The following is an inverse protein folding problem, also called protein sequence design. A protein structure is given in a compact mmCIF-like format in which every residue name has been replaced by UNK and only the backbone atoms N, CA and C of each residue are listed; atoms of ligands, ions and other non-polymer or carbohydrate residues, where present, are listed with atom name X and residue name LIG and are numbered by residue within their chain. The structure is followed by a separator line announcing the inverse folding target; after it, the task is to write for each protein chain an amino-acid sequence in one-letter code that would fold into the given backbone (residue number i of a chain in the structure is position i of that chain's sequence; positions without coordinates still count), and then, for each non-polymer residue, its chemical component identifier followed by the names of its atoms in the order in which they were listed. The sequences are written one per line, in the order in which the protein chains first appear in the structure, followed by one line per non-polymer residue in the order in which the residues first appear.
data_IF_098156521526
#
_entry.id   IF_098156521526
#
_cell.length_a   1.000
_cell.length_b   1.000
_cell.length_c   1.000
_cell.angle_alpha   90.00
_cell.angle_beta   90.00
_cell.angle_gamma   90.00
#
_symmetry.space_group_name_H-M   'P 1'
#
loop_
_entity.id
_entity.type
_entity.pdbx_description
1 polymer ?
#
# COMPACT_ATOMS: atom_id res chain seq x y z
N UNK A 1 29.01 46.45 -7.98
CA UNK A 1 28.54 45.84 -8.69
C UNK A 1 27.93 43.89 -7.90
N UNK A 2 27.04 43.53 -7.19
CA UNK A 2 27.29 42.15 -6.89
C UNK A 2 25.99 41.23 -7.18
N UNK A 3 26.78 40.40 -7.70
CA UNK A 3 25.27 39.58 -8.33
C UNK A 3 25.27 38.57 -7.42
N UNK A 4 23.81 38.60 -6.79
CA UNK A 4 23.22 37.82 -5.97
C UNK A 4 22.53 36.78 -6.40
N UNK A 5 22.95 35.85 -6.65
CA UNK A 5 22.07 34.47 -7.44
C UNK A 5 20.90 34.07 -6.13
N UNK A 6 19.99 33.84 -6.64
CA UNK A 6 18.81 34.11 -6.44
C UNK A 6 18.42 32.07 -6.03
N UNK A 7 18.99 31.29 -4.81
CA UNK A 7 18.40 29.61 -5.14
C UNK A 7 17.15 29.82 -4.92
N UNK A 8 16.00 29.64 -6.07
CA UNK A 8 14.57 29.63 -5.64
C UNK A 8 14.31 28.26 -5.17
N UNK A 9 13.98 27.68 -3.69
CA UNK A 9 13.22 26.68 -3.47
C UNK A 9 13.30 25.44 -3.72
N UNK A 10 14.27 24.76 -3.07
CA UNK A 10 14.68 23.65 -2.27
C UNK A 10 13.00 23.34 -2.27
N UNK A 11 12.33 22.48 -3.00
CA UNK A 11 10.89 21.34 -2.92
C UNK A 11 11.93 20.47 -1.88
N UNK A 12 11.43 21.02 -0.70
CA UNK A 12 11.51 19.79 0.33
C UNK A 12 10.89 18.23 -0.12
N UNK A 13 11.60 17.43 -0.39
CA UNK A 13 11.23 16.28 -0.23
C UNK A 13 10.69 15.78 0.43
N UNK A 14 9.64 15.83 0.15
CA UNK A 14 8.52 15.29 1.70
C UNK A 14 9.58 14.02 2.48
N UNK A 15 9.65 13.79 3.35
CA UNK A 15 10.17 12.78 4.20
C UNK A 15 9.73 11.27 3.14
N UNK A 16 10.45 10.73 3.02
CA UNK A 16 10.15 9.27 1.89
C UNK A 16 10.64 8.78 3.70
N UNK A 17 9.20 8.63 3.87
CA UNK A 17 9.72 7.63 5.32
C UNK A 17 9.66 6.20 4.54
N UNK A 18 10.85 5.76 3.92
CA UNK A 18 11.10 4.75 3.37
C UNK A 18 10.33 3.32 4.28
N UNK A 19 9.68 3.25 3.61
CA UNK A 19 8.54 2.24 4.12
C UNK A 19 9.15 0.77 4.90
N UNK A 20 9.15 0.77 6.16
CA UNK A 20 9.48 0.27 7.01
C UNK A 20 9.64 -1.38 6.92
N UNK A 21 10.96 -2.52 6.69
CA UNK A 21 11.24 -3.60 6.42
C UNK A 21 10.49 -4.12 5.33
N UNK A 22 12.12 -4.19 4.23
CA UNK A 22 11.70 -5.77 2.83
C UNK A 22 11.30 -6.25 3.82
N UNK A 23 10.06 -7.61 2.78
CA UNK A 23 9.82 -8.57 3.19
C UNK A 23 10.61 -9.63 2.24
N UNK A 24 11.63 -10.31 2.31
CA UNK A 24 12.17 -11.53 1.01
C UNK A 24 10.94 -12.09 0.64
N UNK A 25 9.87 -12.59 1.62
CA UNK A 25 9.03 -13.68 1.23
C UNK A 25 7.99 -12.92 0.59
N UNK A 26 7.61 -11.98 0.71
CA UNK A 26 6.58 -10.97 0.34
C UNK A 26 7.20 -10.78 -1.62
N UNK A 27 8.41 -10.51 -1.35
CA UNK A 27 9.09 -10.40 -2.79
C UNK A 27 9.03 -11.17 -3.74
N UNK A 28 9.56 -12.35 -2.96
CA UNK A 28 9.47 -13.48 -4.08
C UNK A 28 8.20 -14.13 -4.31
N UNK A 29 7.23 -13.91 -3.51
CA UNK A 29 5.82 -14.14 -4.13
C UNK A 29 5.31 -13.43 -5.41
N UNK A 30 5.74 -12.16 -5.47
CA UNK A 30 4.92 -11.06 -6.29
C UNK A 30 5.99 -11.53 -7.28
N UNK A 31 6.91 -11.66 -7.48
CA UNK A 31 8.16 -12.09 -8.45
C UNK A 31 7.40 -13.24 -9.09
N UNK A 32 7.15 -14.53 -8.16
CA UNK A 32 6.23 -15.65 -8.79
C UNK A 32 4.95 -15.21 -9.16
N UNK A 33 3.99 -14.23 -8.79
CA UNK A 33 2.65 -14.34 -9.30
C UNK A 33 3.41 -13.20 -10.76
N UNK A 34 4.16 -12.36 -10.82
CA UNK A 34 4.57 -11.81 -12.02
C UNK A 34 4.97 -12.76 -13.39
N UNK A 35 5.79 -13.85 -13.14
CA UNK A 35 6.60 -15.03 -13.68
C UNK A 35 5.66 -16.11 -14.11
N UNK A 36 4.51 -16.26 -13.77
CA UNK A 36 3.39 -17.38 -14.22
C UNK A 36 2.50 -16.41 -15.10
N UNK A 37 2.53 -14.85 -14.95
CA UNK A 37 1.61 -14.68 -16.53
C UNK A 37 0.58 -14.63 -15.97
N UNK A 38 -0.05 -14.87 -14.48
CA UNK A 38 -1.41 -14.50 -13.89
C UNK A 38 -1.63 -13.10 -14.02
N UNK A 39 -3.05 -13.05 -13.99
CA UNK A 39 -3.64 -11.17 -13.96
C UNK A 39 -3.56 -10.96 -12.70
N UNK A 40 -2.67 -9.74 -11.97
CA UNK A 40 -2.86 -9.39 -10.97
C UNK A 40 -3.73 -7.90 -11.02
N UNK A 41 -4.24 -8.01 -9.71
CA UNK A 41 -5.24 -6.69 -9.40
C UNK A 41 -4.38 -5.94 -8.52
N UNK A 42 -4.19 -4.45 -8.64
CA UNK A 42 -4.00 -3.47 -8.25
C UNK A 42 -4.87 -2.35 -7.63
N UNK A 43 -4.83 -1.90 -6.29
CA UNK A 43 -6.16 -1.49 -5.65
C UNK A 43 -5.95 0.02 -4.46
N UNK A 44 -5.87 0.70 -4.78
CA UNK A 44 -5.68 1.75 -3.86
C UNK A 44 -6.31 1.76 -2.65
N UNK A 45 -5.29 1.85 -1.93
CA UNK A 45 -5.50 1.62 -0.34
C UNK A 45 -6.19 3.57 0.56
N UNK A 46 -7.50 3.07 0.53
CA UNK A 46 -8.34 4.32 0.76
C UNK A 46 -7.76 5.00 2.30
N UNK A 47 -6.61 5.67 2.07
CA UNK A 47 -6.21 6.60 3.96
C UNK A 47 -5.88 7.52 3.73
N UNK A 48 -6.03 8.49 4.89
CA UNK A 48 -5.28 9.60 5.06
C UNK A 48 -4.29 10.00 4.49
N UNK A 49 -3.27 9.19 4.53
CA UNK A 49 -1.81 8.95 4.16
C UNK A 49 -1.39 9.28 2.83
N UNK A 50 -2.40 8.15 1.67
CA UNK A 50 -2.31 7.97 0.53
C UNK A 50 -3.12 9.55 -0.35
N UNK A 51 -4.36 9.77 0.27
CA UNK A 51 -4.96 11.32 -0.44
C UNK A 51 -5.21 12.28 1.26
N UNK A 52 -4.39 12.62 1.53
CA UNK A 52 -4.60 13.82 2.41
C UNK A 52 -5.52 14.93 2.01
N UNK A 53 -5.84 15.03 0.81
CA UNK A 53 -7.16 16.11 0.62
C UNK A 53 -8.04 15.69 0.67
N UNK A 54 -8.49 14.45 0.64
CA UNK A 54 -9.64 13.94 0.99
C UNK A 54 -10.32 13.56 2.14
N UNK A 55 -11.51 14.33 2.60
CA UNK A 55 -12.04 14.09 3.96
C UNK A 55 -12.20 12.44 4.26
N UNK A 56 -12.02 12.27 5.35
CA UNK A 56 -12.59 10.86 5.87
C UNK A 56 -13.73 10.14 5.62
N UNK A 57 -14.65 10.73 5.73
CA UNK A 57 -15.80 10.59 5.34
C UNK A 57 -16.15 9.96 3.50
N UNK A 58 -15.49 11.02 3.04
CA UNK A 58 -15.69 10.73 1.37
C UNK A 58 -14.54 9.17 1.47
N UNK A 59 -13.01 9.38 2.08
CA UNK A 59 -12.57 7.79 1.61
C UNK A 59 -13.39 6.77 2.18
N UNK A 60 -14.37 6.75 3.51
CA UNK A 60 -15.16 5.66 4.22
C UNK A 60 -16.22 5.01 3.20
N UNK A 61 -16.89 6.26 2.55
CA UNK A 61 -17.54 5.99 1.61
C UNK A 61 -17.12 5.14 0.48
N UNK A 62 -15.76 5.58 -0.46
CA UNK A 62 -15.52 5.07 -1.54
C UNK A 62 -14.52 3.35 -0.68
N UNK A 63 -14.73 3.19 0.02
CA UNK A 63 -14.48 1.98 0.72
C UNK A 63 -15.15 1.04 -0.07
N UNK A 64 -16.35 1.39 0.54
CA UNK A 64 -17.70 0.29 -0.29
C UNK A 64 -17.10 0.20 -1.41
N UNK A 65 -16.59 0.54 -2.57
CA UNK A 65 -16.49 0.39 -3.86
C UNK A 65 -15.39 0.15 -4.77
N UNK A 66 -14.43 -0.17 -3.12
CA UNK A 66 -12.83 -0.35 -3.36
C UNK A 66 -12.42 -1.17 -4.38
N UNK A 67 -13.39 -2.10 -4.56
CA UNK A 67 -13.00 -3.77 -6.00
C UNK A 67 -13.94 -2.62 -7.40
N UNK A 68 -14.13 -1.93 -7.52
CA UNK A 68 -14.33 -1.32 -8.72
C UNK A 68 -13.28 -0.09 -9.72
N UNK A 69 -12.36 0.16 -8.39
CA UNK A 69 -11.01 0.94 -8.24
C UNK A 69 -9.82 0.12 -9.01
N UNK A 70 -10.14 -1.37 -9.18
CA UNK A 70 -9.06 -2.32 -9.81
C UNK A 70 -8.47 -1.43 -11.06
N UNK A 71 -7.01 -1.45 -10.83
CA UNK A 71 -6.22 -1.60 -12.33
C UNK A 71 -5.41 -3.32 -12.40
N UNK A 72 -6.09 -3.09 -13.39
CA UNK A 72 -5.45 -4.29 -14.52
C UNK A 72 -3.49 -4.71 -14.62
N UNK A 73 -3.36 -5.50 -14.14
CA UNK A 73 -1.79 -5.88 -14.22
C UNK A 73 -1.27 -7.09 -14.76
N UNK A 74 -0.81 -7.00 -16.25
CA UNK A 74 -0.78 -8.16 -17.34
C UNK A 74 0.63 -8.30 -17.27
N UNK A 75 1.20 -7.30 -17.15
CA UNK A 75 2.81 -7.61 -16.96
C UNK A 75 3.26 -6.47 -15.94
N UNK A 76 4.63 -6.55 -15.65
CA UNK A 76 5.92 -6.17 -14.66
C UNK A 76 5.57 -5.15 -15.48
N UNK A 77 6.17 -4.22 -16.69
CA UNK A 77 5.79 -3.01 -17.17
C UNK A 77 4.60 -2.43 -16.76
N UNK A 78 3.60 -3.17 -16.64
CA UNK A 78 2.34 -2.11 -16.27
C UNK A 78 1.92 -1.24 -14.56
N UNK A 79 3.13 -2.37 -13.98
CA UNK A 79 2.85 -1.26 -12.83
C UNK A 79 4.03 -0.30 -12.54
N UNK A 80 4.60 0.05 -13.79
CA UNK A 80 5.26 1.29 -13.99
C UNK A 80 4.37 2.09 -14.36
N UNK A 81 3.09 2.40 -15.12
CA UNK A 81 1.88 3.13 -15.08
C UNK A 81 0.69 3.44 -13.68
N UNK A 82 1.15 3.00 -12.69
CA UNK A 82 0.64 2.96 -11.16
C UNK A 82 0.77 4.49 -10.88
N UNK A 83 -0.18 4.94 -10.28
CA UNK A 83 -0.31 6.55 -9.84
C UNK A 83 0.95 6.71 -8.84
N UNK A 84 1.89 7.43 -9.12
CA UNK A 84 3.28 8.35 -8.43
C UNK A 84 2.51 8.67 -7.05
N UNK A 85 3.27 8.44 -5.63
CA UNK A 85 3.01 8.85 -4.69
C UNK A 85 1.43 7.96 -3.93
N UNK A 86 1.14 6.95 -4.62
CA UNK A 86 0.24 6.11 -4.22
C UNK A 86 0.42 4.73 -3.92
N UNK A 87 -0.14 4.37 -2.73
CA UNK A 87 -0.16 3.26 -1.99
C UNK A 87 -1.16 2.06 -2.62
N UNK A 88 -1.28 1.17 -3.11
CA UNK A 88 -2.18 0.02 -3.25
C UNK A 88 -1.93 -1.18 -2.67
N UNK A 89 -2.94 -2.31 -2.42
CA UNK A 89 -3.15 -3.57 -2.33
C UNK A 89 -2.96 -4.05 -3.77
N UNK A 90 -1.89 -5.37 -3.86
CA UNK A 90 -1.44 -6.23 -5.02
C UNK A 90 -1.68 -7.24 -4.94
N UNK A 91 -3.05 -7.80 -5.86
CA UNK A 91 -3.19 -9.35 -5.74
C UNK A 91 -3.27 -10.00 -7.11
N UNK A 92 -3.25 -11.72 -6.98
CA UNK A 92 -3.89 -12.04 -8.44
C UNK A 92 -5.58 -11.69 -7.71
N UNK A 93 -5.83 -11.64 -9.28
CA UNK A 93 -7.42 -10.98 -9.54
C UNK A 93 -8.05 -12.19 -9.02
N UNK A 94 -7.83 -12.99 -9.06
CA UNK A 94 -8.62 -14.26 -8.75
C UNK A 94 -8.53 -14.32 -7.10
N UNK A 95 -8.01 -13.71 -6.64
CA UNK A 95 -7.44 -13.94 -5.28
C UNK A 95 -8.48 -12.75 -3.92
N UNK A 96 -8.81 -13.18 -3.29
CA UNK A 96 -9.48 -13.10 -2.48
C UNK A 96 -9.26 -11.79 -0.91
N UNK A 97 -8.17 -12.16 -0.87
CA UNK A 97 -7.07 -11.30 0.20
C UNK A 97 -5.82 -11.47 -0.38
N UNK A 98 -5.12 -10.15 0.40
CA UNK A 98 -3.60 -10.02 0.19
C UNK A 98 -2.96 -9.19 1.81
N UNK A 99 -1.94 -9.93 1.77
CA UNK A 99 -0.98 -8.79 2.54
C UNK A 99 -0.05 -8.13 2.25
N UNK A 100 -0.02 -7.82 0.76
CA UNK A 100 1.19 -7.72 -0.09
C UNK A 100 0.15 -6.14 -0.46
N UNK A 101 1.52 -4.95 -0.41
CA UNK A 101 0.85 -3.87 -1.06
C UNK A 101 1.80 -3.26 -1.93
N UNK A 102 2.02 -2.57 -2.97
CA UNK A 102 2.87 -1.70 -3.97
C UNK A 102 2.50 -0.74 -4.65
N UNK A 103 3.28 0.32 -4.53
CA UNK A 103 2.91 1.71 -5.10
C UNK A 103 4.44 2.14 -5.62
N UNK A 104 4.38 3.12 -6.13
CA UNK A 104 5.50 4.09 -7.11
C UNK A 104 6.39 4.99 -6.20
N UNK A 105 7.42 5.60 -6.64
CA UNK A 105 8.14 6.52 -5.76
C UNK A 105 9.26 6.68 -6.84
N UNK A 106 9.57 8.11 -7.24
CA UNK A 106 10.49 8.46 -8.18
C UNK A 106 10.56 7.61 -9.04
N UNK A 107 9.55 6.52 -10.20
CA UNK A 107 9.85 6.16 -11.23
C UNK A 107 10.44 4.42 -10.76
N UNK A 108 10.45 4.46 -9.16
CA UNK A 108 10.86 2.86 -8.59
C UNK A 108 9.67 2.34 -8.00
N UNK A 109 9.73 1.02 -8.21
CA UNK A 109 8.25 0.07 -7.51
C UNK A 109 8.66 -0.41 -6.14
N UNK A 110 8.07 -0.10 -5.37
CA UNK A 110 8.01 -0.72 -3.91
C UNK A 110 6.90 -1.61 -3.37
N UNK A 111 7.55 -2.89 -3.39
CA UNK A 111 6.35 -4.13 -3.07
C UNK A 111 6.76 -4.09 -1.41
N UNK A 112 5.88 -4.91 -0.48
CA UNK A 112 5.73 -4.29 0.96
C UNK A 112 4.68 -5.25 1.48
N UNK A 113 4.80 -6.19 2.90
CA UNK A 113 4.07 -6.76 3.43
C UNK A 113 3.17 -5.21 4.47
N UNK A 114 1.80 -5.33 4.54
CA UNK A 114 1.26 -4.45 5.01
C UNK A 114 1.31 -4.57 6.37
N UNK A 115 1.89 -4.15 7.42
CA UNK A 115 1.41 -4.23 8.86
C UNK A 115 0.89 -3.05 9.62
N UNK A 116 0.17 -3.12 10.71
CA UNK A 116 -0.45 -1.90 11.65
C UNK A 116 1.07 -1.20 12.04
N UNK A 117 1.32 0.02 12.00
CA UNK A 117 2.26 1.05 12.30
C UNK A 117 2.70 0.57 13.94
N UNK A 118 1.38 0.33 14.66
CA UNK A 118 0.94 0.98 16.14
C UNK A 118 1.41 -0.28 16.76
N UNK A 119 0.72 -1.41 16.15
CA UNK A 119 0.57 -2.28 16.74
C UNK A 119 1.61 -3.56 16.11
N UNK A 120 2.02 -3.51 15.06
CA UNK A 120 2.99 -4.50 14.12
C UNK A 120 2.16 -5.59 13.60
N UNK A 121 0.84 -5.74 14.03
CA UNK A 121 -0.40 -6.37 13.47
C UNK A 121 -0.08 -6.54 12.11
N UNK A 122 0.26 -7.67 11.16
CA UNK A 122 -0.32 -7.83 9.74
C UNK A 122 -1.66 -7.99 9.25
N UNK A 123 -1.95 -6.95 8.22
CA UNK A 123 -2.74 -6.61 7.94
C UNK A 123 -3.22 -7.48 6.24
N UNK A 124 -4.47 -7.39 6.05
CA UNK A 124 -4.97 -7.78 4.97
C UNK A 124 -5.62 -7.14 4.30
N UNK A 125 -6.05 -7.13 2.67
CA UNK A 125 -6.93 -6.55 1.95
C UNK A 125 -8.45 -6.30 2.61
N UNK A 126 -8.79 -7.79 3.22
CA UNK A 126 -10.06 -8.21 3.95
C UNK A 126 -9.95 -7.15 5.50
N UNK A 127 -9.03 -6.92 6.26
CA UNK A 127 -8.72 -6.39 7.29
C UNK A 127 -8.18 -7.38 8.10
N UNK A 128 -7.04 -7.34 8.56
CA UNK A 128 -6.60 -7.83 9.46
C UNK A 128 -7.22 -9.23 10.71
N UNK A 129 -6.31 -10.35 10.29
CA UNK A 129 -7.02 -11.36 11.04
C UNK A 129 -6.96 -10.83 13.09
N UNK A 130 -8.29 -10.64 13.21
CA UNK A 130 -8.70 -10.39 14.68
C UNK A 130 -7.50 -11.72 15.21
N UNK A 131 -6.93 -11.38 16.27
CA UNK A 131 -6.42 -12.02 17.08
C UNK A 131 -7.86 -12.08 18.20
N UNK A 132 -8.51 -13.11 17.67
CA UNK A 132 -9.50 -12.96 19.22
C UNK A 132 -8.68 -13.18 20.22
N UNK A 133 -8.12 -12.73 20.94
CA UNK A 133 -7.91 -13.17 22.90
C UNK A 133 -8.88 -12.94 23.11
N UNK A 134 -9.75 -13.09 23.50
CA UNK A 134 -10.79 -13.75 24.44
C UNK A 134 -10.00 -14.45 25.52
N UNK A 135 -9.51 -13.72 25.99
CA UNK A 135 -8.70 -13.38 27.77
C UNK A 135 -9.99 -13.86 28.62
N UNK A 136 -11.33 -14.58 28.62
CA UNK A 136 -12.49 -15.14 29.13
C UNK A 136 -11.57 -14.80 30.45
N UNK A 137 -11.79 -13.48 31.59
CA UNK A 137 -11.37 -13.56 32.80
C UNK A 137 -12.93 -14.35 33.52
N UNK A 138 -12.57 -15.95 33.76
CA UNK A 138 -12.92 -16.62 34.84
C UNK A 138 -12.83 -15.96 35.96
N UNK A 139 -13.83 -15.29 36.37
CA UNK A 139 -13.79 -14.76 37.70
C UNK A 139 -14.60 -15.99 38.18
N UNK A 140 -13.83 -16.54 39.45
CA UNK A 140 -14.40 -17.43 40.56
C UNK A 140 -13.90 -17.24 41.49
N UNK A 141 -14.79 -16.56 42.52
CA UNK A 141 -14.84 -16.44 44.00
C UNK A 141 -14.47 -17.75 44.82
#
# INVERSE_FOLDING_TARGET
MNTTMINSSTADPMPIERLGHYDPEVHLRVQQWLASGQLLAWIPILSQENFPGVPPDALQFADRYQEAMRWPIHRPEDLLALPDGITGWLRPADAIDTDVACGIWNGEIYILGVQDKRTGTKQTFLGGAAATSTAVATDAG
#
